data_IF_130360718072
#
_entry.id   IF_130360718072
#
_cell.length_a   1.000
_cell.length_b   1.000
_cell.length_c   1.000
_cell.angle_alpha   90.00
_cell.angle_beta   90.00
_cell.angle_gamma   90.00
#
_symmetry.space_group_name_H-M   'P 1'
#
loop_
_entity.id
_entity.type
_entity.pdbx_description
1 polymer ?
#
# COMPACT_ATOMS: atom_id res chain seq x y z
N UNK A 1 25.75 28.64 12.09
CA UNK A 1 25.97 29.42 10.76
C UNK A 1 26.66 28.16 10.42
N UNK A 2 25.18 27.43 9.48
CA UNK A 2 25.18 27.49 8.25
C UNK A 2 26.14 26.03 7.87
N UNK A 3 24.94 24.54 7.48
CA UNK A 3 24.05 24.58 6.82
C UNK A 3 23.95 23.17 6.69
N UNK A 4 22.58 22.65 6.73
CA UNK A 4 22.24 21.73 6.32
C UNK A 4 22.07 21.71 4.39
N UNK A 5 22.93 20.66 3.65
CA UNK A 5 21.89 20.32 2.45
C UNK A 5 22.86 19.43 1.71
N UNK A 6 22.82 18.31 2.13
CA UNK A 6 23.51 17.32 0.94
C UNK A 6 21.98 16.60 0.34
N UNK A 7 21.18 16.99 -0.55
CA UNK A 7 20.46 16.41 -1.32
C UNK A 7 20.69 15.09 -1.83
N UNK A 8 19.72 14.31 -1.95
CA UNK A 8 19.74 12.82 -2.53
C UNK A 8 19.68 13.64 -4.39
N UNK A 9 20.75 14.11 -5.07
CA UNK A 9 20.83 14.37 -6.46
C UNK A 9 20.20 13.04 -6.97
N UNK A 10 19.85 12.81 -8.48
CA UNK A 10 19.86 11.92 -9.46
C UNK A 10 20.92 11.39 -9.50
N UNK A 11 20.73 10.21 -9.36
CA UNK A 11 22.44 9.43 -10.26
C UNK A 11 22.35 10.02 -11.80
N UNK A 12 23.63 10.38 -12.58
CA UNK A 12 23.87 11.20 -13.96
C UNK A 12 23.07 10.31 -14.94
N UNK A 13 22.20 10.65 -15.87
CA UNK A 13 22.16 9.89 -17.03
C UNK A 13 23.29 8.67 -17.34
N UNK A 14 22.95 7.49 -17.64
CA UNK A 14 24.38 6.67 -18.30
C UNK A 14 24.57 5.37 -17.88
N UNK A 15 23.89 4.99 -16.81
CA UNK A 15 24.34 3.75 -15.58
C UNK A 15 23.05 3.00 -15.73
N UNK A 16 22.30 2.18 -16.63
CA UNK A 16 21.38 1.19 -16.57
C UNK A 16 21.92 -0.03 -16.17
N UNK A 17 21.96 0.37 -14.87
CA UNK A 17 21.97 -0.84 -14.20
C UNK A 17 20.70 -1.63 -13.66
N UNK A 18 20.42 -2.67 -14.82
CA UNK A 18 19.55 -3.03 -14.41
C UNK A 18 18.80 -3.86 -12.69
N UNK A 19 18.09 -2.59 -12.48
CA UNK A 19 17.39 -2.82 -11.14
C UNK A 19 16.25 -3.74 -11.57
N UNK A 20 16.68 -4.87 -11.92
CA UNK A 20 15.84 -6.46 -11.89
C UNK A 20 15.56 -6.27 -10.30
N UNK A 21 14.07 -5.54 -10.22
CA UNK A 21 13.21 -6.05 -9.41
C UNK A 21 13.07 -6.98 -8.80
N UNK A 22 13.27 -7.83 -7.75
CA UNK A 22 13.48 -8.78 -7.68
C UNK A 22 11.96 -9.19 -7.06
N UNK A 23 11.32 -9.37 -8.18
CA UNK A 23 9.79 -9.49 -8.20
C UNK A 23 9.69 -11.24 -7.44
N UNK A 24 10.77 -11.90 -7.50
CA UNK A 24 10.37 -13.04 -7.10
C UNK A 24 9.85 -13.48 -5.39
N UNK A 25 9.36 -12.47 -4.92
CA UNK A 25 8.94 -12.51 -3.77
C UNK A 25 7.53 -12.90 -4.10
N UNK A 26 6.91 -12.75 -4.90
CA UNK A 26 5.54 -13.93 -5.98
C UNK A 26 5.97 -15.24 -6.06
N UNK A 27 5.72 -16.18 -5.33
CA UNK A 27 6.27 -17.57 -6.00
C UNK A 27 5.76 -18.00 -7.33
N UNK A 28 6.42 -18.69 -8.50
CA UNK A 28 6.21 -19.10 -9.62
C UNK A 28 4.10 -19.44 -9.60
N UNK A 29 4.29 -20.36 -8.67
CA UNK A 29 2.37 -20.52 -8.64
C UNK A 29 1.86 -19.56 -8.12
N UNK A 30 1.83 -18.23 -8.07
CA UNK A 30 1.05 -16.96 -8.32
C UNK A 30 0.68 -16.41 -10.20
N UNK A 31 2.18 -16.78 -10.75
CA UNK A 31 2.10 -16.48 -12.14
C UNK A 31 1.17 -18.10 -12.57
N UNK A 32 -0.25 -17.78 -13.42
CA UNK A 32 -0.98 -18.29 -13.68
C UNK A 32 -2.05 -19.43 -12.80
N UNK A 33 -2.61 -18.84 -11.45
CA UNK A 33 -3.38 -19.41 -10.69
C UNK A 33 -4.98 -19.39 -11.50
N UNK A 34 -5.51 -18.89 -12.34
CA UNK A 34 -6.55 -18.87 -13.19
C UNK A 34 -6.99 -17.51 -12.94
N UNK A 35 -6.46 -16.64 -11.35
CA UNK A 35 -6.27 -15.26 -11.08
C UNK A 35 -5.72 -14.72 -12.05
N UNK A 36 -4.80 -14.43 -11.58
CA UNK A 36 -3.35 -13.69 -12.30
C UNK A 36 -2.39 -14.47 -13.69
N UNK A 37 -2.56 -13.55 -14.86
CA UNK A 37 -1.76 -14.12 -15.76
C UNK A 37 -0.90 -12.53 -16.18
N UNK A 38 -0.14 -13.48 -16.92
CA UNK A 38 1.39 -12.44 -16.94
C UNK A 38 1.42 -12.86 -18.59
N UNK A 39 2.02 -12.26 -19.56
CA UNK A 39 1.86 -12.80 -20.81
C UNK A 39 3.08 -12.18 -21.52
N UNK A 40 4.00 -12.27 -22.43
CA UNK A 40 5.12 -11.24 -23.04
C UNK A 40 4.58 -11.11 -24.19
N UNK A 41 4.15 -10.12 -24.69
CA UNK A 41 3.95 -9.58 -25.52
C UNK A 41 4.99 -8.61 -26.68
N UNK A 42 4.49 -8.38 -28.25
CA UNK A 42 5.54 -7.69 -28.81
C UNK A 42 5.15 -6.27 -28.26
N UNK A 43 5.88 -5.09 -27.87
CA UNK A 43 5.68 -3.80 -28.08
C UNK A 43 4.28 -3.05 -28.65
N UNK A 44 4.24 -3.33 -30.41
CA UNK A 44 3.50 -3.07 -31.51
C UNK A 44 2.00 -3.65 -31.05
N UNK A 45 1.83 -4.79 -30.22
CA UNK A 45 0.47 -5.48 -30.20
C UNK A 45 -0.15 -4.82 -28.94
N UNK A 46 0.35 -3.72 -28.57
CA UNK A 46 -0.83 -3.17 -27.35
C UNK A 46 -0.60 -1.37 -27.80
N UNK A 47 -2.20 -1.17 -27.55
CA UNK A 47 -2.35 0.07 -28.42
C UNK A 47 -2.00 1.34 -26.93
N UNK A 48 -1.59 2.16 -27.67
CA UNK A 48 -1.35 3.26 -26.86
C UNK A 48 -2.14 3.82 -25.77
N UNK A 49 -3.33 3.64 -25.89
CA UNK A 49 -4.45 3.45 -24.91
C UNK A 49 -4.47 2.26 -23.49
N UNK A 50 -3.67 1.60 -24.05
CA UNK A 50 -3.54 0.55 -22.60
C UNK A 50 -2.25 0.50 -22.08
N UNK A 51 -2.59 0.44 -20.70
CA UNK A 51 -1.38 0.41 -19.41
C UNK A 51 -0.93 -1.29 -19.84
N UNK A 52 0.74 -1.04 -20.61
CA UNK A 52 1.74 -2.11 -19.88
C UNK A 52 3.45 -1.98 -19.45
N UNK A 53 3.59 -2.75 -18.81
CA UNK A 53 4.76 -2.66 -18.22
C UNK A 53 6.20 -2.96 -19.54
N UNK A 54 6.61 -2.04 -20.32
CA UNK A 54 6.90 -2.82 -21.05
C UNK A 54 8.86 -2.65 -20.57
N UNK A 55 9.35 -3.51 -21.14
CA UNK A 55 10.98 -4.17 -20.56
C UNK A 55 11.75 -3.57 -21.02
N UNK A 56 11.52 -3.34 -22.86
CA UNK A 56 12.36 -2.86 -23.40
C UNK A 56 13.01 -4.01 -24.72
N UNK A 57 13.38 -4.06 -25.39
CA UNK A 57 13.73 -4.51 -26.71
C UNK A 57 12.42 -5.16 -27.58
N UNK A 58 11.18 -3.97 -28.03
CA UNK A 58 10.01 -4.30 -27.79
C UNK A 58 8.95 -5.04 -27.81
N UNK A 59 9.61 -5.42 -26.36
CA UNK A 59 9.23 -6.55 -25.42
C UNK A 59 8.15 -5.99 -24.12
N UNK A 60 6.84 -6.47 -23.91
CA UNK A 60 5.94 -5.48 -23.09
C UNK A 60 4.98 -7.31 -22.12
N UNK A 61 5.20 -6.25 -20.76
CA UNK A 61 4.07 -7.69 -19.92
C UNK A 61 2.93 -7.08 -20.17
N UNK A 62 2.02 -7.78 -20.78
CA UNK A 62 0.56 -7.51 -20.70
C UNK A 62 0.05 -9.00 -18.95
N UNK A 63 -0.48 -7.90 -18.30
CA UNK A 63 -1.06 -8.25 -17.11
C UNK A 63 -2.18 -8.27 -17.28
N UNK A 64 -3.01 -9.57 -16.66
CA UNK A 64 -4.59 -9.20 -15.99
C UNK A 64 -4.95 -10.23 -14.87
N UNK A 65 -6.06 -9.31 -14.12
CA UNK A 65 -6.38 -10.09 -13.02
C UNK A 65 -7.83 -10.21 -13.18
N UNK A 66 -8.29 -11.37 -12.81
CA UNK A 66 -9.93 -11.80 -12.33
C UNK A 66 -10.37 -11.65 -10.96
N UNK A 67 -11.10 -10.66 -11.02
CA UNK A 67 -11.48 -9.71 -9.55
C UNK A 67 -12.34 -10.65 -8.86
N UNK A 68 -12.55 -10.87 -7.39
CA UNK A 68 -14.02 -11.15 -7.05
C UNK A 68 -14.33 -10.05 -7.01
N UNK A 69 -16.06 -10.30 -6.27
CA UNK A 69 -16.60 -9.57 -5.85
C UNK A 69 -16.34 -8.28 -5.04
N UNK A 70 -16.56 -7.08 -5.38
CA UNK A 70 -16.11 -5.51 -4.87
C UNK A 70 -17.04 -5.12 -3.98
N UNK A 71 -16.48 -4.79 -2.60
CA UNK A 71 -17.28 -4.27 -1.49
C UNK A 71 -18.22 -2.66 -1.86
N UNK A 72 -19.13 -2.61 -2.06
CA UNK A 72 -19.96 -0.94 -2.14
C UNK A 72 -19.27 0.35 -1.32
N UNK A 73 -19.11 0.14 -0.38
CA UNK A 73 -18.12 0.44 1.02
C UNK A 73 -17.39 0.46 0.97
N UNK A 74 -15.75 1.31 1.01
CA UNK A 74 -14.60 0.73 1.48
C UNK A 74 -14.70 0.05 2.60
N UNK A 75 -13.52 -1.42 3.05
CA UNK A 75 -13.94 -1.41 4.33
C UNK A 75 -12.51 -0.85 4.61
N UNK A 76 -12.91 -0.73 6.12
CA UNK A 76 -11.97 0.21 7.08
C UNK A 76 -10.99 -0.73 7.75
N UNK A 77 -9.53 -0.50 8.24
CA UNK A 77 -8.83 -0.76 8.64
C UNK A 77 -7.77 -0.20 9.53
N UNK A 78 -8.19 -0.17 10.78
CA UNK A 78 -6.89 0.53 11.73
C UNK A 78 -6.01 -0.42 12.11
N UNK A 79 -5.07 0.37 12.03
CA UNK A 79 -3.82 -0.43 11.95
C UNK A 79 -2.72 1.06 11.82
N UNK A 80 -1.07 0.23 12.19
CA UNK A 80 -0.16 1.24 11.58
C UNK A 80 1.13 0.29 11.32
N UNK A 81 1.88 1.40 11.05
CA UNK A 81 3.19 0.46 10.28
C UNK A 81 4.22 0.21 11.26
N UNK A 82 4.48 -0.84 11.88
CA UNK A 82 5.21 -1.45 13.32
C UNK A 82 6.61 -1.86 12.71
N UNK A 83 7.62 -1.64 12.30
CA UNK A 83 8.80 -1.98 12.04
C UNK A 83 9.34 -2.42 13.55
N UNK A 84 9.41 -3.61 13.85
CA UNK A 84 9.58 -4.43 15.68
C UNK A 84 9.58 -5.97 15.11
N UNK A 85 10.63 -6.32 15.01
CA UNK A 85 10.79 -7.96 14.92
C UNK A 85 9.74 -8.46 16.13
N UNK A 86 9.14 -10.07 15.74
CA UNK A 86 7.98 -9.76 14.51
C UNK A 86 6.67 -9.59 14.83
N UNK A 87 6.39 -8.66 14.76
CA UNK A 87 5.11 -8.38 14.57
C UNK A 87 4.63 -7.50 13.16
N UNK A 88 4.25 -9.55 12.26
CA UNK A 88 4.54 -9.82 10.99
C UNK A 88 3.18 -9.84 10.61
N UNK A 89 1.91 -9.22 11.19
CA UNK A 89 0.42 -9.54 10.87
C UNK A 89 -0.02 -8.34 10.00
N UNK A 90 0.52 -7.40 10.28
CA UNK A 90 -0.12 -6.09 9.96
C UNK A 90 0.39 -6.08 8.36
N UNK A 91 1.65 -6.70 7.72
CA UNK A 91 2.10 -6.60 6.20
C UNK A 91 1.20 -7.80 5.53
N UNK A 92 0.60 -8.71 6.07
CA UNK A 92 -0.25 -9.60 5.84
C UNK A 92 -1.83 -9.32 5.19
N UNK A 93 -1.89 -8.08 6.03
CA UNK A 93 -3.08 -7.74 5.59
C UNK A 93 -3.48 -6.54 4.49
N UNK A 94 -2.28 -5.80 3.85
CA UNK A 94 -1.83 -4.61 2.80
C UNK A 94 -1.79 -6.15 2.08
N UNK A 95 -0.92 -7.13 2.35
CA UNK A 95 -0.94 -8.56 0.75
C UNK A 95 -1.73 -8.72 0.64
N UNK A 96 -2.83 -9.05 1.37
CA UNK A 96 -4.17 -9.44 0.96
C UNK A 96 -5.07 -8.71 0.56
N UNK A 97 -5.07 -7.28 0.51
CA UNK A 97 -5.97 -6.40 0.30
C UNK A 97 -5.29 -6.33 -1.37
N UNK A 98 -3.64 -6.28 -1.25
CA UNK A 98 -3.23 -6.02 -2.27
C UNK A 98 -3.58 -7.16 -3.58
N UNK A 99 -3.41 -8.78 -2.82
CA UNK A 99 -3.72 -9.83 -4.19
C UNK A 99 -5.56 -9.70 -3.93
N UNK A 100 -6.37 -9.08 -3.12
CA UNK A 100 -7.76 -8.91 -3.94
C UNK A 100 -8.31 -7.98 -4.28
N UNK A 101 -7.22 -7.10 -4.99
CA UNK A 101 -7.70 -5.95 -5.62
C UNK A 101 -8.21 -4.63 -4.65
N UNK A 102 -8.53 -5.12 -3.41
CA UNK A 102 -9.56 -3.91 -2.84
C UNK A 102 -9.56 -2.60 -2.51
N UNK A 103 -10.27 -1.83 -2.41
CA UNK A 103 -10.16 -0.63 -1.82
C UNK A 103 -10.31 -0.16 -0.85
N UNK A 104 -9.34 0.50 0.30
CA UNK A 104 -9.23 0.53 2.13
C UNK A 104 -9.43 1.27 2.28
N UNK A 105 -9.94 2.16 3.43
CA UNK A 105 -10.04 3.30 4.53
C UNK A 105 -9.52 2.81 5.48
N UNK A 106 -8.05 2.79 5.09
CA UNK A 106 -6.78 3.01 6.14
C UNK A 106 -7.23 3.85 7.25
N UNK A 107 -7.43 3.72 8.77
CA UNK A 107 -7.11 4.69 10.26
C UNK A 107 -5.79 4.11 11.08
N UNK A 108 -5.02 5.03 10.62
CA UNK A 108 -3.28 4.49 11.03
C UNK A 108 -3.65 4.96 12.41
N UNK A 109 -2.92 4.06 13.55
CA UNK A 109 -3.18 3.87 14.77
C UNK A 109 -1.74 3.89 15.26
N UNK A 110 -0.84 5.00 14.91
CA UNK A 110 0.42 5.12 15.39
C UNK A 110 1.05 5.08 17.15
N UNK A 111 1.81 4.86 17.56
CA UNK A 111 1.72 4.63 19.36
C UNK A 111 1.83 6.12 19.13
N UNK A 112 1.32 6.36 20.68
CA UNK A 112 0.60 7.41 21.43
C UNK A 112 -0.75 8.86 20.64
N UNK A 113 -0.62 7.87 18.97
CA UNK A 113 -1.88 8.67 18.59
C UNK A 113 -2.81 8.57 19.41
N UNK A 114 -3.80 10.10 19.32
CA UNK A 114 -5.05 10.07 20.05
C UNK A 114 -6.06 9.97 19.31
N UNK A 115 -6.45 9.61 18.12
CA UNK A 115 -7.43 9.62 17.85
C UNK A 115 -8.08 8.21 17.50
N UNK A 116 -7.15 7.35 16.52
CA UNK A 116 -8.17 5.86 16.23
C UNK A 116 -8.03 5.09 17.74
N UNK A 117 -6.86 4.99 17.93
CA UNK A 117 -6.37 3.84 19.01
C UNK A 117 -7.79 3.65 20.55
N UNK A 118 -8.18 5.09 20.87
CA UNK A 118 -9.37 5.31 21.51
C UNK A 118 -10.41 4.75 20.70
N UNK A 119 -10.94 4.75 19.89
CA UNK A 119 -11.54 4.16 18.84
C UNK A 119 -12.06 2.78 19.01
N UNK A 120 -11.04 2.12 18.79
CA UNK A 120 -10.70 0.78 18.77
C UNK A 120 -10.59 0.03 19.81
N UNK A 121 -10.72 0.71 21.01
CA UNK A 121 -10.98 0.50 22.22
C UNK A 121 -12.16 -0.21 22.71
N UNK A 122 -13.27 1.06 22.52
CA UNK A 122 -14.33 1.09 21.98
C UNK A 122 -14.81 0.20 21.49
N UNK A 123 -14.85 0.29 20.36
CA UNK A 123 -15.54 -1.01 18.89
C UNK A 123 -15.15 -1.85 19.98
N UNK A 124 -14.02 -2.69 19.72
CA UNK A 124 -13.47 -4.06 20.11
C UNK A 124 -12.98 -4.33 21.37
N UNK A 125 -12.92 -3.66 22.54
CA UNK A 125 -12.51 -3.49 23.63
C UNK A 125 -11.27 -4.04 24.11
N UNK A 126 -10.36 -3.72 23.55
CA UNK A 126 -8.78 -3.76 23.68
C UNK A 126 -8.05 -2.70 22.56
N UNK A 127 -7.36 -2.03 22.61
CA UNK A 127 -6.32 -1.29 22.03
C UNK A 127 -5.07 -2.93 20.71
N UNK A 128 -6.16 -3.62 20.08
CA UNK A 128 -4.79 -4.71 19.22
C UNK A 128 -5.71 -4.18 18.23
N UNK A 129 -4.26 -4.67 17.37
CA UNK A 129 -4.25 -4.26 16.09
C UNK A 129 -3.88 -5.83 15.05
N UNK A 130 -3.87 -5.74 13.85
CA UNK A 130 -5.02 -4.54 13.05
C UNK A 130 -6.45 -5.33 13.30
N UNK A 131 -7.13 -3.82 13.47
CA UNK A 131 -8.62 -4.53 13.26
C UNK A 131 -9.74 -3.86 12.28
N UNK A 132 -10.43 -4.88 12.02
CA UNK A 132 -11.17 -4.59 10.92
C UNK A 132 -12.59 -4.17 10.55
N UNK A 133 -13.04 -3.81 10.09
CA UNK A 133 -14.65 -3.60 10.10
C UNK A 133 -15.20 -3.58 8.72
N UNK A 134 -16.33 -4.27 8.01
CA UNK A 134 -16.56 -4.43 6.94
C UNK A 134 -18.11 -3.72 7.00
N UNK A 135 -18.21 -2.23 6.41
CA UNK A 135 -19.79 -1.35 6.62
C UNK A 135 -20.30 -1.99 5.79
N UNK A 136 -20.22 -3.20 4.68
CA UNK A 136 -21.20 -3.80 3.81
C UNK A 136 -22.00 -4.89 4.59
N UNK A 137 -21.08 -5.56 5.70
CA UNK A 137 -21.31 -6.21 6.50
C UNK A 137 -22.15 -6.83 8.10
N UNK A 138 -21.67 -5.89 8.45
CA UNK A 138 -22.04 -5.36 9.74
C UNK A 138 -20.47 -5.78 10.53
N UNK A 139 -19.92 -7.17 9.94
CA UNK A 139 -18.49 -7.84 10.47
C UNK A 139 -17.40 -6.99 11.00
N UNK A 140 -17.06 -6.90 12.04
CA UNK A 140 -15.39 -6.42 12.88
C UNK A 140 -14.74 -7.35 13.52
N UNK A 141 -13.65 -7.01 13.40
CA UNK A 141 -12.82 -8.13 14.00
C UNK A 141 -11.52 -8.10 14.45
N UNK A 142 -10.82 -8.56 15.21
CA UNK A 142 -9.31 -8.80 15.48
C UNK A 142 -8.77 -9.99 14.71
N UNK A 143 -7.36 -10.12 14.76
CA UNK A 143 -6.90 -11.31 14.42
C UNK A 143 -6.50 -11.01 12.84
N UNK A 144 -5.16 -10.87 12.45
CA UNK A 144 -4.52 -10.90 10.95
C UNK A 144 -5.46 -12.24 10.16
N UNK A 145 -5.23 -13.21 10.97
CA UNK A 145 -5.22 -14.62 10.35
C UNK A 145 -6.87 -15.04 9.95
N UNK A 146 -8.04 -14.40 10.69
CA UNK A 146 -8.98 -14.56 10.65
C UNK A 146 -9.55 -13.33 9.97
N UNK A 147 -9.31 -12.24 9.83
CA UNK A 147 -9.22 -10.76 8.93
C UNK A 147 -8.70 -11.62 7.19
N UNK A 148 -7.40 -12.22 6.92
CA UNK A 148 -7.07 -12.60 5.92
C UNK A 148 -8.41 -13.72 5.28
N UNK A 149 -8.73 -14.67 6.38
CA UNK A 149 -9.79 -15.53 6.18
C UNK A 149 -11.05 -15.06 5.33
N UNK A 150 -11.34 -13.93 6.24
CA UNK A 150 -12.98 -13.17 5.72
C UNK A 150 -12.63 -12.94 4.39
N UNK A 151 -11.86 -11.83 4.15
CA UNK A 151 -11.51 -11.21 3.09
C UNK A 151 -11.51 -12.21 1.95
N UNK A 152 -10.70 -13.26 1.66
CA UNK A 152 -10.70 -14.43 0.88
C UNK A 152 -12.19 -14.90 0.61
N UNK A 153 -12.94 -15.08 2.12
CA UNK A 153 -13.99 -15.80 1.63
C UNK A 153 -15.07 -15.07 0.81
N UNK A 154 -14.95 -13.47 1.50
CA UNK A 154 -16.30 -13.09 0.82
C UNK A 154 -16.24 -12.22 -0.68
N UNK A 155 -14.76 -11.76 -0.41
CA UNK A 155 -14.23 -10.82 -1.89
C UNK A 155 -13.04 -11.69 -2.81
N UNK A 156 -13.19 -12.57 -2.27
CA UNK A 156 -11.99 -13.82 -3.05
C UNK A 156 -13.10 -14.98 -3.45
N UNK A 157 -12.22 -15.96 -3.75
CA UNK A 157 -12.67 -17.58 -4.22
C UNK A 157 -12.38 -18.89 -3.02
N UNK A 158 -11.91 -17.86 -1.76
CA UNK A 158 -11.52 -19.47 -1.06
C UNK A 158 -10.47 -19.41 -0.48
N UNK A 159 -9.37 -19.02 -1.57
CA UNK A 159 -8.45 -19.66 -1.35
C UNK A 159 -6.93 -18.69 -0.62
N UNK A 160 -6.86 -19.10 0.20
CA UNK A 160 -5.38 -18.81 0.73
C UNK A 160 -4.25 -18.87 0.53
N UNK A 161 -3.86 -17.73 -0.24
CA UNK A 161 -2.45 -18.01 -0.84
C UNK A 161 -1.46 -19.01 0.09
N UNK A 162 -0.48 -19.73 -0.18
CA UNK A 162 -0.03 -20.83 0.38
C UNK A 162 1.63 -20.16 1.52
N UNK A 163 2.07 -18.62 0.84
CA UNK A 163 2.91 -18.24 1.07
C UNK A 163 2.24 -17.00 2.54
N UNK A 164 1.14 -16.73 2.66
CA UNK A 164 0.47 -16.55 3.57
C UNK A 164 -0.18 -17.72 4.77
N UNK A 165 0.00 -18.30 4.23
CA UNK A 165 -0.32 -19.44 4.91
C UNK A 165 0.80 -20.35 6.03
N UNK A 166 1.88 -19.87 5.28
CA UNK A 166 3.08 -20.17 5.62
C UNK A 166 3.68 -19.66 7.23
N UNK A 167 3.02 -18.49 7.25
CA UNK A 167 2.88 -18.11 8.86
C UNK A 167 4.87 -17.37 9.33
N UNK A 168 5.57 -17.37 9.81
CA UNK A 168 6.41 -17.21 10.35
C UNK A 168 7.17 -17.45 9.62
N UNK A 169 7.62 -18.49 9.05
CA UNK A 169 8.80 -18.84 7.80
C UNK A 169 9.22 -17.74 7.14
N UNK A 170 7.94 -17.03 5.90
CA UNK A 170 8.25 -16.26 5.24
C UNK A 170 8.69 -14.96 5.63
N UNK A 171 8.26 -15.22 6.93
CA UNK A 171 8.42 -13.60 7.99
C UNK A 171 10.10 -13.38 8.20
N UNK A 172 10.86 -14.39 8.41
CA UNK A 172 11.88 -14.10 8.73
C UNK A 172 13.33 -13.81 8.20
N UNK A 173 12.90 -13.91 6.84
CA UNK A 173 13.82 -13.40 5.34
C UNK A 173 13.34 -12.11 4.95
N UNK A 174 12.33 -11.36 5.05
CA UNK A 174 11.83 -10.33 4.89
C UNK A 174 11.72 -9.46 6.25
N UNK A 175 11.98 -9.34 7.39
CA UNK A 175 12.57 -8.75 8.25
C UNK A 175 13.98 -7.91 8.85
N UNK A 176 15.08 -9.03 7.72
CA UNK A 176 16.32 -8.90 7.66
C UNK A 176 16.35 -7.05 7.21
N UNK A 177 15.76 -7.51 5.85
CA UNK A 177 15.93 -6.15 4.81
C UNK A 177 15.45 -4.77 5.59
N UNK A 178 14.42 -5.02 6.54
CA UNK A 178 13.42 -3.92 7.32
C UNK A 178 14.42 -3.16 8.60
N UNK A 179 16.02 -4.08 9.16
CA UNK A 179 16.81 -3.28 10.19
C UNK A 179 16.88 -1.89 10.03
N UNK A 180 17.36 -1.40 9.10
CA UNK A 180 17.84 -0.25 8.83
C UNK A 180 16.77 1.09 8.96
N UNK A 181 15.43 0.60 8.97
CA UNK A 181 14.00 1.40 8.97
C UNK A 181 13.67 1.46 10.25
N UNK A 182 14.21 1.23 11.28
CA UNK A 182 13.53 0.52 13.10
C UNK A 182 12.99 1.98 13.38
N UNK A 183 11.49 2.11 13.66
CA UNK A 183 10.85 2.89 14.01
C UNK A 183 10.03 3.96 13.18
N UNK A 184 9.89 3.87 12.12
CA UNK A 184 9.63 4.86 11.29
C UNK A 184 8.55 4.13 10.82
N UNK A 185 6.98 5.21 11.05
CA UNK A 185 5.95 4.88 10.77
C UNK A 185 5.15 4.45 12.15
N UNK A 186 6.20 4.17 13.43
CA UNK A 186 5.75 3.74 14.52
C UNK A 186 5.15 4.51 15.22
N UNK A 187 5.65 6.14 15.56
CA UNK A 187 5.18 6.79 16.49
C UNK A 187 3.86 7.86 15.92
N UNK A 188 3.41 8.66 16.79
CA UNK A 188 2.40 9.70 16.42
C UNK A 188 3.35 11.24 16.16
N UNK A 189 2.89 11.62 15.11
CA UNK A 189 3.90 13.28 15.39
C UNK A 189 2.40 14.32 15.61
N UNK A 190 2.34 15.51 16.34
CA UNK A 190 1.04 16.17 16.48
C UNK A 190 0.44 16.84 14.80
N UNK A 191 -0.37 16.36 14.70
CA UNK A 191 -0.95 16.71 13.44
C UNK A 191 -2.05 17.37 13.75
N UNK A 192 -3.18 17.82 12.46
CA UNK A 192 -4.47 18.13 12.23
C UNK A 192 -5.42 17.09 11.33
N UNK A 193 -5.98 16.47 11.78
CA UNK A 193 -7.43 15.37 10.99
C UNK A 193 -7.84 16.39 9.73
N UNK A 194 -7.95 15.66 9.07
CA UNK A 194 -8.46 16.01 7.44
C UNK A 194 -9.94 16.01 7.61
N UNK A 195 -10.77 16.84 7.83
CA UNK A 195 -12.15 16.71 7.24
C UNK A 195 -12.55 15.21 6.63
N UNK A 196 -11.61 14.76 5.24
CA UNK A 196 -12.16 13.88 4.37
C UNK A 196 -11.18 13.18 4.19
N UNK A 197 -11.03 11.49 4.22
CA UNK A 197 -9.71 10.87 3.99
C UNK A 197 -8.78 11.28 2.36
N UNK A 198 -7.60 10.97 2.57
CA UNK A 198 -6.91 11.16 1.52
C UNK A 198 -7.14 9.74 0.75
N UNK A 199 -6.38 10.31 -0.96
CA UNK A 199 -6.42 8.99 -1.66
C UNK A 199 -5.22 8.62 -1.86
N UNK A 200 -4.72 7.58 -1.86
CA UNK A 200 -3.33 7.15 -1.84
C UNK A 200 -3.24 6.03 -3.23
N UNK A 201 -3.22 6.47 -4.29
CA UNK A 201 -2.45 5.12 -5.27
C UNK A 201 -1.24 4.53 -4.86
N UNK A 202 -0.90 3.66 -4.66
CA UNK A 202 0.22 2.69 -4.25
C UNK A 202 0.14 1.50 -4.59
N UNK A 203 1.37 0.93 -4.51
CA UNK A 203 2.04 -0.55 -4.56
C UNK A 203 2.64 -0.71 -3.56
N UNK A 204 2.12 -2.22 -2.94
CA UNK A 204 3.29 -2.19 -1.35
C UNK A 204 4.18 -2.43 -1.54
N UNK A 205 4.58 -3.45 -2.41
CA UNK A 205 6.28 -3.60 -2.66
C UNK A 205 7.03 -1.86 -3.12
N UNK A 206 6.50 -1.08 -3.73
CA UNK A 206 7.36 0.40 -3.59
C UNK A 206 7.86 0.49 -2.68
N UNK A 207 9.16 0.76 -2.63
CA UNK A 207 9.62 1.71 -1.44
C UNK A 207 9.53 3.14 -1.28
N UNK A 208 9.16 3.79 -2.41
CA UNK A 208 8.57 4.93 -2.62
C UNK A 208 6.72 5.09 -1.99
N UNK A 209 6.13 4.23 -2.51
CA UNK A 209 5.29 4.09 -1.93
C UNK A 209 5.10 3.94 -0.61
N UNK A 210 6.16 3.39 0.27
CA UNK A 210 6.30 2.53 1.46
C UNK A 210 6.95 4.15 2.18
N UNK A 211 7.70 4.95 1.79
CA UNK A 211 7.75 6.02 2.83
C UNK A 211 6.43 6.95 2.73
N UNK A 212 5.90 6.95 1.99
CA UNK A 212 4.41 8.09 1.94
C UNK A 212 3.71 7.45 3.34
N UNK A 213 3.42 6.15 2.90
CA UNK A 213 2.69 5.74 4.07
C UNK A 213 3.12 5.82 5.23
N UNK A 214 4.66 5.61 5.41
CA UNK A 214 4.94 5.91 7.12
C UNK A 214 4.86 7.06 7.39
N UNK A 215 4.57 7.96 6.59
CA UNK A 215 4.36 9.55 7.01
C UNK A 215 2.90 9.76 7.17
N UNK A 216 1.92 9.33 6.32
CA UNK A 216 0.17 9.18 6.30
C UNK A 216 0.35 8.52 8.25
N UNK A 217 1.00 7.60 8.17
CA UNK A 217 0.81 6.85 9.76
C UNK A 217 1.05 7.57 10.81
N UNK A 218 2.52 8.42 10.66
CA UNK A 218 3.48 9.08 11.94
C UNK A 218 2.02 10.28 12.00
N UNK A 219 1.61 11.04 10.98
CA UNK A 219 0.41 11.86 11.20
C UNK A 219 -0.72 11.77 11.32
N UNK A 220 -0.90 10.41 11.51
CA UNK A 220 -2.12 10.06 11.61
C UNK A 220 -3.33 10.14 10.86
N UNK A 221 -3.13 10.28 9.59
CA UNK A 221 -3.98 11.14 8.76
C UNK A 221 -4.38 9.38 8.03
N UNK A 222 -6.14 9.60 8.06
CA UNK A 222 -7.04 8.56 7.45
C UNK A 222 -7.07 8.55 5.90
N UNK A 223 -6.70 7.30 5.27
CA UNK A 223 -6.14 7.49 3.61
C UNK A 223 -7.22 6.01 2.61
N UNK A 224 -7.77 6.63 1.94
CA UNK A 224 -8.37 5.53 0.73
C UNK A 224 -7.16 4.99 0.14
N UNK A 225 -6.57 3.61 0.29
CA UNK A 225 -5.68 3.09 -0.36
C UNK A 225 -5.93 1.98 -1.94
N UNK A 226 -5.77 3.04 -3.25
CA UNK A 226 -6.06 2.34 -4.19
C UNK A 226 -4.79 1.06 -4.39
N UNK A 227 -4.93 0.12 -4.02
CA UNK A 227 -4.05 -0.92 -4.98
C UNK A 227 -3.67 -0.98 -6.05
N UNK A 228 -2.41 -0.77 -6.44
CA UNK A 228 -2.35 -0.69 -8.05
C UNK A 228 -0.74 -1.78 -8.36
N UNK A 229 -1.34 -2.89 -7.68
CA UNK A 229 -0.69 -4.56 -7.71
C UNK A 229 -0.53 -4.65 -9.16
N UNK A 230 0.59 -5.78 -9.23
CA UNK A 230 0.80 -6.37 -10.73
C UNK A 230 -0.28 -7.17 -11.44
N UNK A 231 -1.14 -6.72 -12.66
CA UNK A 231 -2.05 -6.70 -12.91
C UNK A 231 -3.75 -5.94 -12.80
N UNK A 232 -3.31 -5.35 -11.52
CA UNK A 232 -4.53 -4.72 -10.93
C UNK A 232 -5.22 -3.99 -12.17
N UNK A 233 -6.68 -3.94 -12.59
CA UNK A 233 -6.89 -2.62 -13.76
C UNK A 233 -6.90 -1.59 -12.83
N UNK A 234 -6.70 -0.82 -11.69
CA UNK A 234 -6.54 0.32 -11.42
C UNK A 234 -5.26 1.22 -12.39
N UNK A 235 -4.53 0.14 -12.70
CA UNK A 235 -3.32 0.30 -13.35
C UNK A 235 -3.43 1.14 -14.48
N UNK A 236 -4.65 1.15 -14.98
CA UNK A 236 -5.35 1.07 -16.51
C UNK A 236 -6.30 2.52 -16.27
N UNK A 237 -7.20 2.51 -14.98
CA UNK A 237 -7.78 3.43 -14.49
C UNK A 237 -6.99 4.71 -14.64
N UNK A 238 -5.62 4.40 -13.23
CA UNK A 238 -4.53 5.21 -13.08
C UNK A 238 -4.46 6.15 -14.61
N UNK A 239 -3.67 5.48 -15.66
CA UNK A 239 -3.09 6.01 -17.03
C UNK A 239 -4.10 6.27 -17.54
N UNK A 240 -4.99 6.32 -17.64
CA UNK A 240 -6.17 6.94 -18.48
C UNK A 240 -6.43 8.22 -17.62
N UNK A 241 -6.26 8.32 -16.11
CA UNK A 241 -6.54 9.52 -15.35
C UNK A 241 -5.46 10.58 -15.63
N UNK A 242 -4.22 10.38 -15.85
CA UNK A 242 -3.27 10.96 -15.39
C UNK A 242 -2.22 11.29 -16.59
N UNK A 243 -2.53 9.73 -17.54
CA UNK A 243 -1.67 10.07 -18.81
C UNK A 243 -0.80 9.16 -18.98
N UNK A 244 -0.26 8.33 -17.99
CA UNK A 244 0.92 7.89 -17.92
C UNK A 244 0.62 6.89 -16.31
N UNK A 245 1.37 5.90 -16.59
CA UNK A 245 1.65 4.85 -14.94
C UNK A 245 2.44 5.53 -14.10
N UNK A 246 2.52 6.17 -12.48
CA UNK A 246 3.35 6.18 -11.55
C UNK A 246 2.53 6.00 -10.21
N UNK A 247 3.70 5.47 -9.63
CA UNK A 247 3.09 5.38 -8.16
C UNK A 247 4.46 6.09 -7.08
N UNK A 248 4.01 6.62 -5.84
CA UNK A 248 2.42 6.54 -5.36
C UNK A 248 1.97 7.58 -6.00
N UNK A 249 0.63 8.03 -6.17
CA UNK A 249 0.00 9.20 -6.65
C UNK A 249 -1.09 9.50 -5.50
N UNK A 250 -0.63 11.00 -4.85
CA UNK A 250 -1.69 11.25 -3.89
C UNK A 250 -2.81 12.19 -4.52
N UNK A 251 -3.80 11.66 -3.61
CA UNK A 251 -5.27 13.35 -4.04
C UNK A 251 -5.69 13.56 -2.80
N UNK A 252 -5.90 14.45 -2.29
CA UNK A 252 -6.44 15.45 -1.03
C UNK A 252 -7.38 16.05 -2.13
N UNK A 253 -8.41 15.52 -1.73
CA UNK A 253 -9.88 16.01 -1.50
C UNK A 253 -10.16 17.47 -1.03
N UNK A 254 -9.37 17.50 0.49
CA UNK A 254 -9.72 18.85 1.81
C UNK A 254 -8.63 20.09 1.31
N UNK A 255 -7.70 19.59 0.16
CA UNK A 255 -6.93 21.02 -0.63
C UNK A 255 -6.62 21.21 -1.86
N UNK A 256 -7.33 19.97 -2.49
CA UNK A 256 -7.38 19.66 -4.30
C UNK A 256 -6.17 19.55 -4.97
N UNK A 257 -5.32 19.09 -4.22
CA UNK A 257 -4.01 18.66 -4.33
C UNK A 257 -3.87 17.17 -4.66
N UNK A 258 -3.57 17.13 -6.39
CA UNK A 258 -3.34 15.51 -7.01
C UNK A 258 -1.32 15.90 -6.95
N UNK A 259 -1.06 14.58 -6.84
CA UNK A 259 0.43 14.43 -7.36
C UNK A 259 1.29 13.69 -7.33
N UNK A 260 2.10 13.64 -7.52
CA UNK A 260 3.32 12.29 -7.92
C UNK A 260 4.72 12.65 -7.18
N UNK A 261 5.59 12.02 -7.07
CA UNK A 261 6.85 11.78 -6.50
C UNK A 261 6.68 12.04 -4.82
N UNK A 262 7.29 10.87 -4.32
CA UNK A 262 7.08 10.58 -2.98
C UNK A 262 7.80 11.47 -2.23
N UNK A 263 8.86 12.20 -2.87
CA UNK A 263 9.64 13.37 -1.66
C UNK A 263 8.46 14.53 -1.52
N UNK A 264 7.73 14.83 -2.61
CA UNK A 264 7.08 16.25 -2.56
C UNK A 264 5.82 15.69 -1.86
N UNK A 265 5.52 14.37 -2.04
CA UNK A 265 4.18 13.88 -1.27
C UNK A 265 4.44 14.12 0.33
N UNK A 266 5.54 13.45 0.74
CA UNK A 266 6.05 13.56 1.94
C UNK A 266 6.20 15.52 2.14
N UNK A 267 6.74 15.94 2.18
CA UNK A 267 6.75 17.55 2.31
C UNK A 267 5.43 17.98 2.23
N UNK A 268 4.70 17.91 1.28
CA UNK A 268 2.75 18.37 1.01
C UNK A 268 2.43 18.01 2.42
N UNK A 269 2.43 16.59 2.94
CA UNK A 269 1.68 15.58 4.12
C UNK A 269 2.16 16.66 5.16
N UNK A 270 3.35 16.76 5.48
CA UNK A 270 3.95 17.63 6.74
C UNK A 270 3.63 18.84 6.73
N UNK A 271 3.75 19.74 5.72
CA UNK A 271 3.11 21.11 5.67
C UNK A 271 1.86 21.25 5.65
N UNK A 272 1.46 20.68 5.33
CA UNK A 272 -0.57 20.94 5.65
C UNK A 272 -0.78 20.02 6.70
N UNK A 273 -1.00 19.49 7.15
CA UNK A 273 -1.15 18.29 8.75
C UNK A 273 -0.53 18.77 9.84
N UNK A 274 0.88 18.49 9.80
CA UNK A 274 1.76 18.55 10.79
C UNK A 274 1.57 19.92 11.90
N UNK A 275 1.02 19.70 13.07
CA UNK A 275 0.96 20.82 13.76
C UNK A 275 2.76 20.59 13.86
N UNK A 276 3.92 22.20 14.20
CA UNK A 276 4.26 22.77 14.23
C UNK A 276 4.82 22.42 15.68
N UNK A 277 5.66 22.01 16.13
CA UNK A 277 6.06 22.49 17.95
C UNK A 277 5.98 23.18 18.00
N UNK A 278 5.52 23.94 18.67
CA UNK A 278 5.85 25.70 19.38
C UNK A 278 6.43 25.10 20.59
#
# INVERSE_FOLDING_TARGET
MVGLSLYYRQPPLGTSIPIVFKDSNLPPTYFNNGRYSVSFVSEDAIPSSEYAMRIGGSLALKETSKLGPRPEKPIEIYEFERYYIPCMFYQLTWEIVSILDLDVLFYPCPRNGPNFRPKVLQMGGKQQFPYMVDPNTGVAMYESDDIIKYLVNKYGDGTIPTMLSLGLLTTLTAGFAMIGRMGKGSSYTPSKLPPQPLELWAYEASPFCKIVREVLVELELPHILRSTARGSPKRQTLYEKVGHFQVPYLEDANTGVKMFESAEIIDYLRATYACLNN
#
